data_IF_261299733726
#
_entry.id   IF_261299733726
#
_cell.length_a   1.000
_cell.length_b   1.000
_cell.length_c   1.000
_cell.angle_alpha   90.00
_cell.angle_beta   90.00
_cell.angle_gamma   90.00
#
_symmetry.space_group_name_H-M   'P 1'
#
loop_
_entity.id
_entity.type
_entity.pdbx_description
1 polymer ?
#
# COMPACT_ATOMS: atom_id res chain seq x y z
N UNK A 1 8.18 -5.64 -3.86
CA UNK A 1 9.20 -5.68 -2.81
C UNK A 1 8.68 -4.30 -1.99
N UNK A 2 8.21 -4.05 -0.77
CA UNK A 2 8.36 -3.14 -0.19
C UNK A 2 9.65 -2.71 0.33
N UNK A 3 9.77 -1.26 0.45
CA UNK A 3 10.52 -0.14 0.75
C UNK A 3 10.56 0.71 1.61
N UNK A 4 10.20 0.59 2.56
CA UNK A 4 9.91 1.78 3.75
C UNK A 4 11.56 2.38 4.53
N UNK A 5 11.23 3.81 5.00
CA UNK A 5 12.24 4.38 5.36
C UNK A 5 11.71 5.59 6.36
N UNK A 6 12.08 5.30 7.70
CA UNK A 6 11.66 5.86 8.99
C UNK A 6 12.38 6.95 9.07
N UNK A 7 13.11 7.37 8.50
CA UNK A 7 13.68 8.80 8.14
C UNK A 7 12.40 9.97 7.39
N UNK A 8 11.66 9.51 6.66
CA UNK A 8 11.01 10.25 5.65
C UNK A 8 9.55 10.29 6.77
N UNK A 9 9.55 9.88 7.90
CA UNK A 9 8.54 10.15 8.08
C UNK A 9 7.97 11.10 8.52
N UNK A 10 6.87 12.17 8.49
CA UNK A 10 6.59 13.14 9.29
C UNK A 10 5.54 13.32 10.28
N UNK A 11 5.63 13.91 10.99
CA UNK A 11 4.29 14.68 11.94
C UNK A 11 4.36 16.34 11.27
N UNK A 12 2.43 15.92 11.01
CA UNK A 12 1.96 17.15 10.34
C UNK A 12 0.50 17.21 11.06
N UNK A 13 0.22 18.14 11.62
CA UNK A 13 -1.04 18.35 12.11
C UNK A 13 -1.42 17.61 13.53
N UNK A 14 -0.58 16.90 13.94
CA UNK A 14 -1.07 15.86 14.97
C UNK A 14 -1.40 14.17 14.26
N UNK A 15 -1.13 14.09 12.94
CA UNK A 15 -0.43 13.02 12.17
C UNK A 15 0.50 12.38 11.81
N UNK A 16 0.52 11.33 11.92
CA UNK A 16 2.23 10.64 11.36
C UNK A 16 1.74 9.97 9.75
N UNK A 17 2.67 11.05 8.79
CA UNK A 17 2.65 10.72 7.70
C UNK A 17 3.65 9.23 7.49
N UNK A 18 3.45 8.74 6.85
CA UNK A 18 4.13 7.66 6.70
C UNK A 18 3.97 7.02 4.82
N UNK A 19 5.56 7.76 4.03
CA UNK A 19 5.52 7.39 3.00
C UNK A 19 5.77 5.57 2.66
N UNK A 20 5.26 5.01 1.39
CA UNK A 20 5.25 3.92 1.71
C UNK A 20 5.88 3.50 -0.07
N UNK A 21 6.86 3.32 -0.30
CA UNK A 21 7.47 2.78 -1.47
C UNK A 21 7.68 0.71 -2.11
N UNK A 22 7.19 0.71 -3.15
CA UNK A 22 6.79 -0.81 -4.11
C UNK A 22 7.93 -0.52 -5.36
N UNK A 23 8.86 -1.67 -5.22
CA UNK A 23 9.67 -1.46 -6.07
C UNK A 23 9.06 -2.95 -6.57
N UNK A 24 9.90 -3.57 -7.99
CA UNK A 24 9.33 -4.30 -9.31
C UNK A 24 7.92 -4.86 -8.45
N UNK A 25 6.94 -4.27 -9.20
CA UNK A 25 5.45 -4.48 -9.01
C UNK A 25 5.53 -5.11 -10.71
N UNK A 26 4.91 -6.61 -10.01
CA UNK A 26 5.05 -7.55 -11.60
C UNK A 26 6.29 -7.95 -11.63
N UNK A 27 6.22 -8.91 -13.08
CA UNK A 27 7.65 -9.98 -13.33
C UNK A 27 8.33 -8.96 -13.96
N UNK A 28 7.50 -8.42 -14.69
CA UNK A 28 7.85 -7.07 -16.16
C UNK A 28 7.67 -5.81 -15.58
N UNK A 29 6.46 -4.99 -16.82
CA UNK A 29 5.75 -3.66 -16.67
C UNK A 29 4.47 -4.09 -15.88
N UNK A 30 4.18 -3.76 -14.68
CA UNK A 30 2.61 -3.29 -14.56
C UNK A 30 2.05 -2.02 -15.11
N UNK A 31 0.87 -2.03 -15.10
CA UNK A 31 0.08 -1.22 -15.74
C UNK A 31 -1.27 -1.44 -14.95
N UNK A 32 -1.97 -0.25 -15.02
CA UNK A 32 -3.21 -0.09 -14.16
C UNK A 32 -3.17 -0.24 -12.61
N UNK A 33 -1.90 0.07 -12.12
CA UNK A 33 -1.64 -0.23 -10.42
C UNK A 33 -2.65 1.06 -9.82
N UNK A 34 -3.08 0.09 -8.65
CA UNK A 34 -4.28 0.56 -7.95
C UNK A 34 -3.95 0.20 -6.95
N UNK A 35 -4.58 0.94 -5.45
CA UNK A 35 -4.62 0.50 -3.95
C UNK A 35 -6.04 -0.53 -4.11
N UNK A 36 -6.05 -1.60 -3.78
CA UNK A 36 -7.41 -2.74 -3.71
C UNK A 36 -8.17 -2.08 -2.54
N UNK A 37 -9.29 -2.17 -2.54
CA UNK A 37 -10.21 -2.03 -1.18
C UNK A 37 -10.05 -3.49 -0.58
N UNK A 38 -10.52 -3.73 0.68
CA UNK A 38 -10.86 -5.36 1.71
C UNK A 38 -12.34 -4.75 1.59
N UNK A 39 -13.30 -6.09 2.07
CA UNK A 39 -14.12 -6.52 1.75
C UNK A 39 -15.20 -5.18 2.70
N UNK A 40 -14.26 -4.42 3.85
CA UNK A 40 -14.75 -3.22 4.65
C UNK A 40 -15.03 -1.71 3.67
N UNK A 41 -14.33 -1.94 2.48
CA UNK A 41 -14.34 -0.57 1.87
C UNK A 41 -13.31 -0.17 2.17
N UNK A 42 -12.43 -0.27 3.20
CA UNK A 42 -10.80 0.23 3.11
C UNK A 42 -9.59 -0.04 2.45
N UNK A 43 -9.09 0.46 2.05
CA UNK A 43 -7.25 0.42 1.41
C UNK A 43 -6.80 -0.32 2.22
N UNK A 44 -6.46 0.06 3.44
CA UNK A 44 -5.72 -0.30 4.94
C UNK A 44 -6.46 -0.34 5.74
N UNK A 45 -5.45 -1.34 6.53
CA UNK A 45 -6.40 -2.54 7.66
C UNK A 45 -5.26 -3.14 8.70
N UNK A 46 -5.62 -3.13 9.55
CA UNK A 46 -4.71 -3.03 11.00
C UNK A 46 -5.60 -4.26 11.99
N UNK A 47 -4.83 -4.77 12.62
CA UNK A 47 -5.25 -5.62 13.04
C UNK A 47 -5.46 -5.19 14.81
N UNK A 48 -4.97 -4.11 14.86
CA UNK A 48 -5.76 -3.40 16.34
C UNK A 48 -6.55 -2.45 16.55
N UNK A 49 -7.29 -2.46 15.37
CA UNK A 49 -8.65 -1.53 15.27
C UNK A 49 -8.31 0.13 14.90
N UNK A 50 -6.98 0.24 15.04
CA UNK A 50 -6.32 2.11 14.63
C UNK A 50 -6.84 2.14 13.23
N UNK A 51 -7.12 3.10 13.00
CA UNK A 51 -7.51 3.35 11.59
C UNK A 51 -6.61 4.49 10.85
N UNK A 52 -5.89 3.77 9.93
CA UNK A 52 -4.49 4.59 8.67
C UNK A 52 -5.62 4.13 7.52
N UNK A 53 -5.50 5.74 6.80
CA UNK A 53 -6.17 6.05 5.81
C UNK A 53 -4.74 6.98 4.63
N UNK A 54 -5.18 6.26 3.35
CA UNK A 54 -4.89 6.98 2.41
C UNK A 54 -4.76 8.52 2.85
N UNK A 55 -3.55 8.74 2.47
CA UNK A 55 -3.22 10.41 2.60
C UNK A 55 -2.99 11.04 1.60
N UNK A 56 -1.93 10.31 0.55
CA UNK A 56 -1.74 11.12 -0.53
C UNK A 56 -1.80 9.52 -1.51
N UNK A 57 -2.59 9.53 -2.74
CA UNK A 57 -2.94 8.41 -3.77
C UNK A 57 -1.27 8.00 -4.61
N UNK A 58 -1.37 7.07 -5.15
CA UNK A 58 -0.08 6.43 -6.10
C UNK A 58 0.26 7.47 -6.66
N UNK A 59 1.62 8.22 -6.38
CA UNK A 59 1.98 8.65 -7.92
C UNK A 59 1.68 8.31 -9.34
N UNK A 60 2.16 7.34 -9.40
CA UNK A 60 2.07 6.80 -10.84
C UNK A 60 1.10 5.15 -10.70
N UNK A 61 0.49 4.85 -12.03
CA UNK A 61 -0.54 4.01 -12.39
C UNK A 61 0.05 2.82 -13.22
N UNK A 62 1.36 3.00 -13.13
CA UNK A 62 2.64 2.80 -14.07
C UNK A 62 3.61 2.06 -13.25
N UNK A 63 4.78 1.28 -13.65
CA UNK A 63 5.85 0.80 -13.21
C UNK A 63 6.72 0.14 -14.27
N UNK A 64 7.34 0.08 -14.95
CA UNK A 64 8.48 -0.28 -15.54
C UNK A 64 9.86 -1.21 -14.44
N UNK A 65 10.50 -2.29 -14.61
CA UNK A 65 11.76 -3.13 -14.15
C UNK A 65 12.07 -1.93 -13.53
N UNK A 66 12.61 -2.11 -11.75
CA UNK A 66 13.29 -1.39 -11.44
C UNK A 66 12.27 0.06 -10.88
N UNK A 67 11.42 0.29 -11.66
CA UNK A 67 10.80 1.58 -11.31
C UNK A 67 10.18 1.28 -9.81
N UNK A 68 9.91 2.97 -8.98
CA UNK A 68 9.18 2.79 -7.60
C UNK A 68 8.15 3.54 -7.57
N UNK A 69 6.85 2.46 -7.29
CA UNK A 69 5.56 3.39 -7.11
C UNK A 69 5.70 3.82 -5.62
N UNK A 70 5.20 4.89 -5.03
CA UNK A 70 5.07 5.43 -4.04
C UNK A 70 3.29 6.30 -3.62
N UNK A 71 3.41 5.83 -2.47
CA UNK A 71 1.59 6.78 -1.87
C UNK A 71 1.83 6.73 -0.40
N UNK A 72 1.06 7.46 0.47
CA UNK A 72 1.32 7.84 1.69
C UNK A 72 -0.17 7.16 2.02
N UNK A 73 0.02 7.19 3.70
CA UNK A 73 -0.95 6.69 4.35
C UNK A 73 -0.96 7.18 5.85
N UNK A 74 -1.74 7.74 7.06
CA UNK A 74 -1.57 8.48 7.69
C UNK A 74 -2.32 7.79 8.81
N UNK A 75 -1.81 8.29 9.96
CA UNK A 75 -2.68 7.51 11.52
C UNK A 75 -2.59 8.86 12.00
N UNK A 76 -3.54 9.02 12.89
CA UNK A 76 -3.27 10.46 14.14
C UNK A 76 -2.19 9.83 14.90
N UNK A 77 -1.54 11.09 15.81
CA UNK A 77 -0.87 11.03 16.32
C UNK A 77 -0.86 10.38 18.19
N UNK A 78 -0.26 9.18 18.31
CA UNK A 78 -0.68 8.78 19.69
C UNK A 78 1.11 8.07 20.40
N UNK A 79 0.69 8.14 21.55
CA UNK A 79 2.13 8.00 22.28
C UNK A 79 2.59 6.13 22.03
N UNK A 80 1.59 5.69 22.23
CA UNK A 80 1.88 3.85 21.93
C UNK A 80 1.08 3.38 20.99
N UNK A 81 1.82 3.20 19.62
CA UNK A 81 1.71 2.63 18.29
C UNK A 81 2.42 1.37 18.22
N UNK A 82 1.48 0.68 17.95
CA UNK A 82 2.75 -0.93 17.85
C UNK A 82 1.31 -1.57 16.77
N UNK A 83 1.75 -1.43 15.67
CA UNK A 83 0.41 -2.20 14.50
C UNK A 83 0.81 -2.57 13.92
N UNK A 84 0.26 -4.12 13.50
CA UNK A 84 0.50 -4.18 11.64
C UNK A 84 -0.40 -3.62 11.03
N UNK A 85 0.15 -3.21 10.16
CA UNK A 85 -0.44 -2.27 8.58
C UNK A 85 -0.91 -3.54 7.54
N UNK A 86 -1.89 -3.41 7.13
CA UNK A 86 -1.91 -4.04 5.88
C UNK A 86 -2.36 -3.19 4.56
N UNK A 87 -2.35 -3.52 3.70
CA UNK A 87 -2.59 -3.22 2.10
C UNK A 87 -2.58 -3.81 1.21
N UNK A 88 -3.31 -3.89 0.09
CA UNK A 88 -3.23 -4.68 -1.02
C UNK A 88 -3.32 -3.44 -2.22
N UNK A 89 -2.51 -4.10 -3.30
CA UNK A 89 -2.49 -2.98 -4.60
C UNK A 89 -3.23 -4.46 -5.79
N UNK A 90 -3.86 -3.66 -6.95
CA UNK A 90 -3.63 -4.36 -8.51
C UNK A 90 -3.21 -3.93 -9.00
N UNK A 91 -3.00 -4.89 -10.19
CA UNK A 91 -2.31 -4.58 -11.50
C UNK A 91 -2.49 -5.35 -12.82
N UNK A 92 -2.29 -4.71 -13.73
CA UNK A 92 -2.14 -5.61 -14.83
C UNK A 92 -1.29 -6.32 -15.68
N UNK A 93 -0.62 -6.99 -16.21
CA UNK A 93 0.28 -7.00 -17.09
C UNK A 93 0.49 -6.67 -18.72
N UNK A 94 1.31 -6.40 -19.57
CA UNK A 94 0.65 -6.11 -20.88
C UNK A 94 0.48 -6.65 -21.85
N UNK A 95 -0.19 -8.09 -21.44
CA UNK A 95 -1.23 -9.01 -22.28
C UNK A 95 -2.88 -8.82 -21.33
N UNK A 96 -2.99 -8.10 -20.37
CA UNK A 96 -4.12 -7.73 -19.96
C UNK A 96 -4.49 -8.61 -18.99
N UNK A 97 -3.25 -9.95 -18.19
CA UNK A 97 -3.53 -10.34 -17.25
C UNK A 97 -4.04 -9.64 -15.57
N UNK A 98 -4.63 -10.06 -14.94
CA UNK A 98 -4.76 -8.88 -13.45
C UNK A 98 -4.03 -9.72 -12.18
N UNK A 99 -3.41 -9.19 -11.41
CA UNK A 99 -2.80 -9.71 -9.96
C UNK A 99 -3.26 -8.90 -9.30
N UNK A 100 -3.61 -9.50 -8.00
CA UNK A 100 -3.44 -9.13 -6.30
C UNK A 100 -2.45 -9.27 -5.72
N UNK A 101 -1.81 -8.09 -4.97
CA UNK A 101 -0.41 -8.19 -4.14
C UNK A 101 -0.55 -7.80 -2.86
N UNK A 102 -0.17 -8.38 -1.76
CA UNK A 102 -0.73 -8.13 -0.44
C UNK A 102 0.11 -7.70 -0.04
N UNK A 103 0.62 -6.49 0.98
CA UNK A 103 1.80 -6.01 1.65
C UNK A 103 1.18 -5.85 3.29
N UNK A 104 2.55 -5.97 4.33
CA UNK A 104 2.70 -5.61 5.39
C UNK A 104 3.90 -5.41 6.12
N UNK A 105 3.89 -4.58 7.46
CA UNK A 105 5.10 -4.19 7.98
C UNK A 105 4.31 -3.70 9.38
N UNK A 106 5.33 -3.41 10.41
CA UNK A 106 4.48 -2.51 11.59
C UNK A 106 5.27 -1.70 11.80
N UNK A 107 4.10 -0.41 11.92
CA UNK A 107 4.73 0.86 12.54
C UNK A 107 4.58 0.89 13.94
N UNK A 108 5.84 1.24 14.58
CA UNK A 108 6.16 1.30 16.28
C UNK A 108 7.00 2.40 16.88
N UNK A 109 6.11 3.41 17.40
CA UNK A 109 6.29 4.22 18.15
C UNK A 109 6.58 4.02 19.35
N UNK A 110 6.66 2.93 19.62
CA UNK A 110 7.43 2.71 21.39
C UNK A 110 8.70 2.21 21.48
N UNK A 111 9.47 1.56 20.85
CA UNK A 111 10.52 0.75 20.81
C UNK A 111 11.32 1.03 19.29
N UNK A 112 11.12 1.33 18.14
CA UNK A 112 11.67 1.42 16.46
C UNK A 112 11.80 3.15 16.67
N UNK A 113 10.22 3.57 17.19
CA UNK A 113 10.19 5.15 16.71
C UNK A 113 10.03 5.20 14.83
N UNK A 114 9.28 4.50 14.45
CA UNK A 114 9.48 3.97 13.05
C UNK A 114 8.89 2.28 12.63
N UNK A 115 8.98 2.50 10.97
CA UNK A 115 8.84 1.17 10.45
C UNK A 115 10.18 0.00 11.05
N UNK A 116 8.91 -1.10 11.69
CA UNK A 116 9.73 -2.43 11.65
C UNK A 116 10.76 -2.77 10.54
N UNK A 117 11.93 -3.66 11.37
CA UNK A 117 12.35 -4.46 9.99
C UNK A 117 11.57 -5.53 9.54
N UNK A 118 10.60 -6.25 9.90
CA UNK A 118 9.79 -7.09 9.94
C UNK A 118 8.90 -6.46 8.91
N UNK A 119 8.85 -6.38 7.88
CA UNK A 119 7.93 -6.60 6.69
C UNK A 119 7.86 -7.42 5.35
N UNK A 120 6.43 -7.79 5.05
CA UNK A 120 5.96 -8.79 4.37
C UNK A 120 5.69 -7.85 3.00
N UNK A 121 6.37 -8.80 1.89
CA UNK A 121 5.55 -8.35 0.32
C UNK A 121 5.15 -9.99 0.02
N UNK A 122 4.14 -10.36 0.02
CA UNK A 122 3.61 -11.47 -0.70
C UNK A 122 3.61 -11.42 -2.37
N UNK A 123 3.64 -12.92 -2.93
CA UNK A 123 4.09 -12.65 -4.70
C UNK A 123 2.71 -12.53 -5.23
N UNK A 124 2.80 -12.23 -6.06
CA UNK A 124 1.69 -11.77 -6.65
C UNK A 124 0.81 -12.87 -7.25
N UNK A 125 -0.58 -12.46 -6.91
CA UNK A 125 -1.55 -13.55 -7.12
C UNK A 125 -2.07 -13.26 -8.16
N UNK A 126 -2.63 -14.13 -9.82
CA UNK A 126 -3.48 -14.11 -10.65
C UNK A 126 -5.18 -13.94 -10.09
N UNK A 127 -5.59 -12.97 -10.79
CA UNK A 127 -7.19 -12.82 -10.18
C UNK A 127 -7.71 -13.30 -11.52
N UNK A 128 -8.66 -13.91 -11.38
CA UNK A 128 -9.92 -14.04 -12.60
C UNK A 128 -11.30 -13.25 -12.20
N UNK A 129 -11.27 -12.32 -11.49
CA UNK A 129 -12.34 -11.33 -11.78
C UNK A 129 -12.57 -10.30 -12.74
N UNK A 130 -13.65 -9.80 -13.20
CA UNK A 130 -14.24 -9.28 -14.45
C UNK A 130 -13.27 -8.03 -14.44
N UNK A 131 -12.57 -7.82 -15.11
CA UNK A 131 -12.12 -6.58 -15.35
C UNK A 131 -12.85 -5.06 -15.11
N UNK A 132 -13.67 -4.92 -15.19
CA UNK A 132 -14.89 -3.73 -14.94
C UNK A 132 -15.31 -3.67 -13.66
N UNK A 133 -15.18 -4.69 -12.82
CA UNK A 133 -15.49 -4.72 -11.32
C UNK A 133 -14.42 -4.18 -10.53
N UNK A 134 -13.19 -4.58 -11.35
CA UNK A 134 -11.77 -4.16 -10.52
C UNK A 134 -11.62 -2.55 -10.92
N UNK A 135 -11.80 -2.25 -12.11
CA UNK A 135 -11.66 -1.13 -12.64
C UNK A 135 -12.66 0.75 -11.98
N UNK A 136 -13.88 -0.49 -11.60
CA UNK A 136 -14.96 0.18 -11.27
C UNK A 136 -14.62 0.94 -9.55
N UNK A 137 -14.12 -0.14 -8.90
CA UNK A 137 -13.21 0.32 -7.83
C UNK A 137 -12.06 0.73 -8.10
N UNK A 138 -11.74 1.02 -9.11
CA UNK A 138 -10.60 1.64 -8.57
C UNK A 138 -10.78 3.52 -8.90
N UNK A 139 -11.78 4.07 -10.35
CA UNK A 139 -11.54 4.78 -11.07
C UNK A 139 -12.86 5.46 -10.76
N UNK A 140 -13.53 4.97 -10.01
CA UNK A 140 -15.14 5.47 -9.42
C UNK A 140 -14.93 6.83 -8.73
N UNK A 141 -13.94 7.10 -8.10
CA UNK A 141 -13.70 8.22 -7.34
C UNK A 141 -12.60 9.38 -7.49
N UNK A 142 -12.14 9.60 -8.75
CA UNK A 142 -11.77 10.69 -9.05
C UNK A 142 -12.68 11.26 -9.64
#
# INVERSE_FOLDING_TARGET
MLKLNSKKIRLENGRYILPIQIVNVGKGTAVNVGLRKYDTDDFIITKEGKAYYVYDYLNYSYACEKDAITFEITTEEEKNINNIVQFKIVFSDLIGNWYEQEFSFIYDTIFVHGFSRDMESKRPKKIDEDFNDILGGIYSQV
#
